data_IF_763349590185
#
_entry.id   IF_763349590185
#
_cell.length_a   1.000
_cell.length_b   1.000
_cell.length_c   1.000
_cell.angle_alpha   90.00
_cell.angle_beta   90.00
_cell.angle_gamma   90.00
#
_symmetry.space_group_name_H-M   'P 1'
#
loop_
_entity.id
_entity.type
_entity.pdbx_description
1 polymer ?
#
# COMPACT_ATOMS: atom_id res chain seq x y z
N UNK A 1 -12.71 5.74 -9.38
CA UNK A 1 -12.30 5.56 -7.67
C UNK A 1 -12.66 6.72 -7.04
N UNK A 2 -13.66 7.01 -6.07
CA UNK A 2 -14.27 7.82 -5.51
C UNK A 2 -13.66 7.51 -4.06
N UNK A 3 -12.85 8.72 -3.64
CA UNK A 3 -11.56 9.12 -3.20
C UNK A 3 -10.37 9.19 -3.08
N UNK A 4 -10.67 10.03 -4.63
CA UNK A 4 -9.56 11.03 -4.80
C UNK A 4 -10.25 12.78 -3.85
N UNK A 5 -9.72 12.36 -2.79
CA UNK A 5 -9.61 13.65 -1.52
C UNK A 5 -8.82 14.66 -2.44
N UNK A 6 -9.43 15.13 -3.64
CA UNK A 6 -9.31 16.57 -3.99
C UNK A 6 -7.66 16.06 -4.61
N UNK A 7 -7.67 15.11 -5.72
CA UNK A 7 -6.48 14.69 -6.39
C UNK A 7 -6.72 15.02 -7.54
N UNK A 8 -7.94 15.17 -8.11
CA UNK A 8 -7.85 16.35 -9.36
C UNK A 8 -8.38 14.95 -10.33
N UNK A 9 -8.62 15.27 -11.88
CA UNK A 9 -8.91 14.03 -12.73
C UNK A 9 -7.28 13.86 -13.54
N UNK A 10 -7.82 12.52 -13.45
CA UNK A 10 -5.89 11.45 -14.26
C UNK A 10 -5.17 11.00 -13.02
N UNK A 11 -5.69 10.94 -12.15
CA UNK A 11 -4.80 10.21 -10.94
C UNK A 11 -5.42 8.69 -10.77
N UNK A 12 -4.65 7.60 -11.51
CA UNK A 12 -4.44 6.74 -11.22
C UNK A 12 -3.83 5.93 -9.60
N UNK A 13 -4.72 5.61 -8.02
CA UNK A 13 -5.08 5.53 -7.70
C UNK A 13 -4.72 4.16 -7.33
N UNK A 14 -3.60 3.63 -6.75
CA UNK A 14 -3.10 1.98 -6.05
C UNK A 14 -3.93 1.71 -4.53
N UNK A 15 -4.88 1.26 -4.50
CA UNK A 15 -5.61 0.58 -3.26
C UNK A 15 -5.76 -0.77 -3.64
N UNK A 16 -5.47 -1.46 -1.83
CA UNK A 16 -5.93 -3.04 -2.07
C UNK A 16 -6.98 -3.46 -2.46
N UNK A 17 -7.32 -4.42 -3.06
CA UNK A 17 -8.03 -5.37 -3.31
C UNK A 17 -9.16 -5.33 -2.32
N UNK A 18 -10.30 -5.15 -2.40
CA UNK A 18 -11.69 -5.23 -1.95
C UNK A 18 -12.64 -5.42 -2.67
N UNK A 19 -13.81 -5.44 -1.80
CA UNK A 19 -15.46 -5.83 -2.80
C UNK A 19 -16.03 -3.99 -3.18
N UNK A 20 -14.90 -3.03 -2.43
CA UNK A 20 -15.40 -1.98 -3.29
C UNK A 20 -14.56 -1.71 -4.86
N UNK A 21 -13.07 -2.39 -5.02
CA UNK A 21 -12.04 -2.16 -5.87
C UNK A 21 -12.76 -3.51 -7.01
N UNK A 22 -13.40 -4.41 -6.28
CA UNK A 22 -13.76 -5.45 -7.38
C UNK A 22 -15.09 -5.09 -8.01
N UNK A 23 -16.38 -4.21 -7.14
CA UNK A 23 -17.23 -3.94 -7.82
C UNK A 23 -16.66 -2.63 -8.90
N UNK A 24 -16.05 -1.89 -8.87
CA UNK A 24 -15.80 -0.92 -9.51
C UNK A 24 -14.58 -1.65 -11.08
N UNK A 25 -13.87 -2.74 -11.13
CA UNK A 25 -13.48 -3.26 -11.58
C UNK A 25 -14.66 -4.18 -12.56
N UNK A 26 -15.40 -4.47 -12.03
CA UNK A 26 -16.92 -5.09 -12.67
C UNK A 26 -17.41 -3.93 -13.45
N UNK A 27 -17.54 -2.43 -13.19
CA UNK A 27 -18.34 -1.49 -13.74
C UNK A 27 -19.72 -1.44 -13.26
N UNK A 28 -19.35 -1.13 -11.47
CA UNK A 28 -20.44 -0.66 -10.95
C UNK A 28 -20.44 0.95 -10.94
N UNK A 29 -21.59 1.28 -11.22
CA UNK A 29 -21.61 2.91 -10.83
C UNK A 29 -22.03 3.22 -10.00
N UNK A 30 -20.92 4.44 -10.02
CA UNK A 30 -20.61 5.28 -8.13
C UNK A 30 -21.52 5.46 -7.42
N UNK A 31 -22.91 5.71 -8.07
CA UNK A 31 -23.94 5.85 -7.35
C UNK A 31 -24.39 4.73 -6.48
N UNK A 32 -24.38 3.55 -7.23
CA UNK A 32 -24.51 2.31 -6.78
C UNK A 32 -23.48 1.93 -5.53
N UNK A 33 -22.48 2.22 -5.46
CA UNK A 33 -21.15 2.05 -4.67
C UNK A 33 -21.58 2.90 -3.78
N UNK A 34 -21.52 4.46 -3.82
CA UNK A 34 -22.10 4.95 -2.63
C UNK A 34 -22.91 4.42 -1.70
N UNK A 35 -24.19 3.95 -2.29
CA UNK A 35 -25.34 3.90 -1.84
C UNK A 35 -24.62 1.87 -1.00
N UNK A 36 -24.24 1.30 -1.34
CA UNK A 36 -23.25 -0.01 -0.77
C UNK A 36 -22.52 0.91 0.12
N UNK A 37 -21.62 1.63 0.31
CA UNK A 37 -20.69 2.25 1.07
C UNK A 37 -21.98 2.82 2.35
N UNK A 38 -22.87 3.49 2.27
CA UNK A 38 -23.71 4.39 2.78
C UNK A 38 -23.77 2.79 4.03
N UNK A 39 -25.00 1.71 3.84
CA UNK A 39 -25.28 0.53 3.91
C UNK A 39 -24.29 0.06 4.85
N UNK A 40 -23.06 0.14 4.78
CA UNK A 40 -21.95 -0.80 4.96
C UNK A 40 -21.52 -0.15 6.54
N UNK A 41 -21.62 1.58 6.25
CA UNK A 41 -21.06 2.04 7.63
C UNK A 41 -22.22 2.10 8.75
N UNK A 42 -23.07 2.25 7.92
CA UNK A 42 -24.02 1.66 9.03
C UNK A 42 -24.18 0.61 9.98
N UNK A 43 -24.07 -0.46 8.97
CA UNK A 43 -23.56 -2.33 9.57
C UNK A 43 -22.07 -2.25 10.51
N UNK A 44 -21.54 -1.27 10.86
CA UNK A 44 -20.09 -0.96 11.27
C UNK A 44 -18.93 -1.83 10.56
N UNK A 45 -19.62 -2.33 9.28
CA UNK A 45 -18.28 -2.37 8.41
C UNK A 45 -18.21 -1.62 7.16
N UNK A 46 -16.83 -0.81 8.31
CA UNK A 46 -15.85 0.26 7.87
C UNK A 46 -14.72 -0.29 6.62
N UNK A 47 -14.52 -1.49 6.16
CA UNK A 47 -13.75 -1.94 5.72
C UNK A 47 -14.08 -2.25 4.33
N UNK A 48 -14.92 -3.39 3.62
CA UNK A 48 -15.09 -3.72 2.78
C UNK A 48 -15.29 -2.86 1.45
N UNK A 49 -16.29 -1.65 2.38
CA UNK A 49 -16.57 -0.54 0.52
C UNK A 49 -15.73 0.75 0.70
N UNK A 50 -14.92 0.86 1.35
CA UNK A 50 -13.99 1.59 1.15
C UNK A 50 -12.42 2.02 0.21
N UNK A 51 -12.10 2.77 -0.52
CA UNK A 51 -11.06 2.56 -0.91
C UNK A 51 -10.11 2.33 0.24
N UNK A 52 -8.65 1.47 0.30
CA UNK A 52 -7.62 1.27 0.98
C UNK A 52 -6.60 1.70 0.66
N UNK A 53 -6.06 3.10 0.78
CA UNK A 53 -4.69 3.48 -0.38
C UNK A 53 -3.42 2.39 0.21
N UNK A 54 -2.91 1.56 -0.87
CA UNK A 54 -1.78 1.05 -0.38
C UNK A 54 -1.14 1.37 -1.55
N UNK A 55 0.37 1.30 -1.94
CA UNK A 55 1.59 0.52 -2.92
C UNK A 55 2.01 -1.06 -2.19
N UNK A 56 2.52 -1.45 -3.39
CA UNK A 56 2.88 -2.97 -3.48
C UNK A 56 3.74 -3.13 -2.39
N UNK A 57 4.37 -2.15 -1.61
CA UNK A 57 5.47 -2.91 -0.24
C UNK A 57 4.43 -3.16 0.63
N UNK A 58 3.34 -2.83 1.02
CA UNK A 58 2.16 -3.11 2.00
C UNK A 58 2.58 -4.91 2.42
N UNK A 59 2.92 -5.70 0.86
CA UNK A 59 2.73 -7.02 1.26
C UNK A 59 4.18 -7.27 2.35
N UNK A 60 5.19 -6.63 2.41
CA UNK A 60 6.25 -6.49 3.25
C UNK A 60 6.11 -6.27 4.82
N UNK A 61 5.28 -5.66 4.85
CA UNK A 61 4.47 -5.39 6.38
C UNK A 61 3.87 -6.61 7.20
N UNK A 62 4.90 -7.05 8.44
CA UNK A 62 4.44 -8.21 8.73
C UNK A 62 3.54 -8.25 10.33
N UNK A 63 4.05 -6.53 10.60
CA UNK A 63 3.74 -6.29 12.66
C UNK A 63 3.18 -4.88 12.41
N UNK A 64 2.34 -4.42 13.15
CA UNK A 64 2.06 -2.88 13.80
C UNK A 64 3.61 -2.78 15.02
N UNK A 65 4.26 -1.33 14.44
CA UNK A 65 5.03 -1.20 15.48
C UNK A 65 4.95 0.46 15.86
N UNK A 66 5.88 1.43 16.33
CA UNK A 66 5.98 2.47 16.29
C UNK A 66 6.60 3.00 15.49
N UNK A 67 6.21 3.94 15.58
CA UNK A 67 6.88 5.28 14.36
C UNK A 67 8.45 5.25 14.59
N UNK A 68 9.43 5.61 16.12
CA UNK A 68 10.38 5.06 16.16
C UNK A 68 11.20 4.04 15.75
N UNK A 69 10.38 2.83 16.39
CA UNK A 69 11.23 1.10 16.06
C UNK A 69 10.99 1.62 14.26
N UNK A 70 10.14 1.76 13.63
CA UNK A 70 10.12 1.87 11.95
C UNK A 70 11.33 2.54 11.34
N UNK A 71 11.65 4.00 11.77
CA UNK A 71 13.09 4.69 11.42
C UNK A 71 14.53 3.45 12.23
N UNK A 72 14.01 3.20 13.08
CA UNK A 72 15.73 2.48 13.63
C UNK A 72 15.79 1.17 12.92
N UNK A 73 14.71 0.41 12.52
CA UNK A 73 15.01 -0.89 11.66
C UNK A 73 15.08 -0.54 10.22
N UNK A 74 14.85 0.74 9.46
CA UNK A 74 14.72 1.11 8.62
C UNK A 74 16.45 1.53 8.56
N UNK A 75 17.12 2.38 8.99
CA UNK A 75 18.54 2.71 9.23
C UNK A 75 19.39 1.59 8.99
N UNK A 76 19.02 0.95 10.09
CA UNK A 76 19.67 -0.51 10.24
C UNK A 76 19.62 -1.38 8.82
N UNK A 77 18.35 -1.37 8.57
CA UNK A 77 18.74 -2.43 6.95
C UNK A 77 19.31 -1.79 5.83
N UNK A 78 19.47 -0.48 5.92
CA UNK A 78 20.37 0.43 4.90
C UNK A 78 21.79 0.54 4.96
N UNK A 79 22.10 0.28 6.28
CA UNK A 79 23.31 0.04 6.81
C UNK A 79 23.92 -0.97 6.43
N UNK A 80 23.24 -2.03 6.80
CA UNK A 80 23.46 -3.58 6.23
C UNK A 80 23.65 -3.67 4.57
N UNK A 81 22.57 -2.84 3.87
CA UNK A 81 22.46 -3.30 2.54
C UNK A 81 23.82 -2.63 1.91
N UNK A 82 23.64 -1.14 2.50
CA UNK A 82 25.41 -1.05 1.66
C UNK A 82 26.53 -1.84 2.28
N UNK A 83 26.80 -2.80 3.33
CA UNK A 83 28.07 -3.56 3.92
C UNK A 83 27.83 -4.65 3.10
N UNK A 84 26.57 -5.16 2.88
CA UNK A 84 26.07 -6.25 1.73
C UNK A 84 27.16 -5.98 0.56
N UNK A 85 26.64 -4.66 -0.57
CA UNK A 85 27.00 -4.27 -1.95
C UNK A 85 28.35 -4.15 -1.71
N UNK A 86 28.98 -3.69 -0.42
CA UNK A 86 30.29 -3.24 -1.00
C UNK A 86 31.42 -4.86 -0.60
N UNK A 87 30.84 -5.55 0.36
CA UNK A 87 31.60 -6.50 0.60
C UNK A 87 31.30 -7.48 -1.21
N UNK A 88 30.26 -7.97 -1.81
CA UNK A 88 30.35 -8.10 -3.19
C UNK A 88 31.20 -7.34 -4.18
N UNK A 89 31.30 -5.83 -4.03
CA UNK A 89 32.00 -5.45 -5.20
C UNK A 89 33.49 -5.54 -4.63
N UNK A 90 34.53 -6.12 -3.37
CA UNK A 90 35.58 -6.50 -3.14
C UNK A 90 35.91 -8.01 -3.50
N UNK A 91 34.87 -8.26 -3.82
CA UNK A 91 35.53 -10.13 -4.31
C UNK A 91 35.08 -10.03 -5.76
N UNK A 92 34.53 -9.44 -6.51
CA UNK A 92 34.52 -9.03 -7.86
C UNK A 92 36.01 -8.84 -8.63
N UNK A 93 36.43 -7.89 -7.78
CA UNK A 93 38.11 -7.37 -8.06
C UNK A 93 38.74 -7.91 -7.72
N UNK A 94 38.61 -9.39 -6.85
CA UNK A 94 40.25 -10.60 -6.57
C UNK A 94 40.24 -11.97 -7.66
N UNK A 95 38.88 -11.59 -8.79
CA UNK A 95 38.79 -13.23 -9.36
C UNK A 95 39.66 -12.77 -10.98
N UNK A 96 40.55 -11.85 -11.22
CA UNK A 96 41.33 -11.24 -12.16
C UNK A 96 42.95 -11.17 -11.97
#
# INVERSE_FOLDING_TARGET
MRGDLGFGEGVDGRALRNESVGAEEEGVGEEAMKLKYDEKVKEGDQGAWKAVWAGTGVRLLVEIRSAEAIVQDFELGAEEGFKALARMSVSEKIEV
#
